data_IF_425184032604
#
_entry.id   IF_425184032604
#
_cell.length_a   1.000
_cell.length_b   1.000
_cell.length_c   1.000
_cell.angle_alpha   90.00
_cell.angle_beta   90.00
_cell.angle_gamma   90.00
#
_symmetry.space_group_name_H-M   'P 1'
#
loop_
_entity.id
_entity.type
_entity.pdbx_description
1 polymer ?
#
# COMPACT_ATOMS: atom_id res chain seq x y z
N UNK A 1 -11.64 -23.99 25.27
CA UNK A 1 -11.52 -22.67 25.53
C UNK A 1 -10.23 -22.51 25.91
N UNK A 2 -8.79 -22.24 25.34
CA UNK A 2 -7.57 -21.57 25.37
C UNK A 2 -7.20 -20.14 26.38
N UNK A 3 -6.95 -20.33 27.67
CA UNK A 3 -6.75 -19.28 28.73
C UNK A 3 -6.09 -18.46 28.01
N UNK A 4 -7.14 -17.00 28.19
CA UNK A 4 -6.68 -15.47 27.80
C UNK A 4 -4.99 -15.64 28.99
N UNK A 5 -3.71 -15.54 28.27
CA UNK A 5 -2.96 -14.39 29.41
C UNK A 5 -3.47 -13.01 29.10
N UNK A 6 -3.80 -12.45 29.95
CA UNK A 6 -4.57 -11.23 29.84
C UNK A 6 -4.10 -10.04 29.85
N UNK A 7 -3.24 -10.53 28.41
CA UNK A 7 -2.59 -8.86 27.59
C UNK A 7 -2.77 -9.05 26.03
N UNK A 8 -2.67 -10.20 25.26
CA UNK A 8 -3.00 -10.40 24.36
C UNK A 8 -3.71 -11.45 23.61
N UNK A 9 -4.71 -10.55 22.58
CA UNK A 9 -5.41 -10.94 21.64
C UNK A 9 -5.31 -11.36 20.42
N UNK A 10 -5.03 -12.12 19.94
CA UNK A 10 -4.31 -12.80 18.67
C UNK A 10 -5.53 -12.68 17.55
N UNK A 11 -7.13 -11.96 17.45
CA UNK A 11 -7.71 -11.51 17.25
C UNK A 11 -8.25 -9.53 16.67
N UNK A 12 -7.28 -9.18 17.65
CA UNK A 12 -7.20 -7.65 17.90
C UNK A 12 -5.94 -7.48 17.12
N UNK A 13 -4.74 -8.37 17.66
CA UNK A 13 -3.58 -8.06 17.02
C UNK A 13 -3.62 -8.41 15.28
N UNK A 14 -4.18 -9.30 15.05
CA UNK A 14 -4.16 -9.46 13.42
C UNK A 14 -4.93 -8.80 12.82
N UNK A 15 -5.98 -7.88 13.72
CA UNK A 15 -6.87 -7.43 12.53
C UNK A 15 -5.86 -5.78 12.49
N UNK A 16 -5.02 -5.47 13.11
CA UNK A 16 -4.06 -4.13 13.19
C UNK A 16 -3.35 -4.19 12.03
N UNK A 17 -3.11 -2.86 11.66
CA UNK A 17 -2.06 -2.80 9.92
C UNK A 17 -2.51 -1.13 9.66
N UNK A 18 -1.73 -1.09 8.81
CA UNK A 18 -1.89 0.29 8.06
C UNK A 18 -2.84 0.73 7.49
N UNK A 19 -3.39 1.84 7.52
CA UNK A 19 -4.55 2.22 6.49
C UNK A 19 -3.65 3.14 5.29
N UNK A 20 -4.22 2.10 4.09
CA UNK A 20 -3.96 2.62 2.87
C UNK A 20 -4.65 3.90 2.21
N UNK A 21 -4.12 4.96 2.23
CA UNK A 21 -4.08 6.09 1.50
C UNK A 21 -3.69 6.59 -0.12
N UNK A 22 -4.47 6.81 -1.52
CA UNK A 22 -3.98 7.18 -2.47
C UNK A 22 -3.89 8.75 -3.04
N UNK A 23 -3.37 8.71 -3.20
CA UNK A 23 -3.86 10.58 -4.07
C UNK A 23 -2.95 10.57 -5.69
N UNK A 24 -3.49 11.36 -6.59
CA UNK A 24 -2.80 11.39 -7.73
C UNK A 24 -2.77 12.74 -7.84
N UNK A 25 -1.60 13.53 -8.70
CA UNK A 25 -1.20 14.55 -8.66
C UNK A 25 -1.03 14.42 -10.19
N UNK A 26 -1.30 13.40 -10.71
CA UNK A 26 -1.28 13.62 -12.39
C UNK A 26 -2.67 14.31 -13.04
N UNK A 27 -2.93 14.88 -13.98
CA UNK A 27 -4.17 15.63 -14.22
C UNK A 27 -5.27 13.96 -15.08
N UNK A 28 -4.44 12.96 -15.47
CA UNK A 28 -5.58 12.06 -16.24
C UNK A 28 -5.44 10.53 -15.98
N UNK A 29 -4.38 10.39 -15.36
CA UNK A 29 -4.09 9.16 -14.58
C UNK A 29 -4.97 9.42 -12.96
N UNK A 30 -6.08 8.75 -12.56
CA UNK A 30 -6.46 8.66 -11.58
C UNK A 30 -6.33 7.24 -10.30
N UNK A 31 -6.61 7.66 -9.14
CA UNK A 31 -6.08 6.53 -8.28
C UNK A 31 -7.42 6.76 -7.36
N UNK A 32 -8.07 5.68 -6.18
CA UNK A 32 -8.74 5.35 -5.79
C UNK A 32 -8.06 4.04 -4.51
N UNK A 33 -9.00 4.01 -3.50
CA UNK A 33 -8.65 3.00 -2.66
C UNK A 33 -9.67 2.00 -2.32
N UNK A 34 -9.82 0.35 -2.81
CA UNK A 34 -11.23 -0.22 -2.41
C UNK A 34 -11.12 -1.07 -1.29
N UNK A 35 -9.96 -1.09 -0.56
CA UNK A 35 -9.76 -1.84 0.38
C UNK A 35 -8.65 -1.06 1.08
N UNK A 36 -8.87 -0.16 1.85
CA UNK A 36 -8.14 0.63 2.67
C UNK A 36 -7.07 0.16 4.33
N UNK A 37 -6.91 -0.99 3.85
CA UNK A 37 -6.44 -1.29 5.46
C UNK A 37 -5.47 -3.13 5.08
N UNK A 38 -4.23 -2.88 5.37
CA UNK A 38 -3.27 -3.67 5.16
C UNK A 38 -2.70 -4.19 6.47
N UNK A 39 -3.61 -5.51 6.84
CA UNK A 39 -3.50 -6.05 8.46
C UNK A 39 -1.94 -7.27 8.25
N UNK A 40 -1.85 -7.02 9.83
CA UNK A 40 -0.79 -8.53 9.79
C UNK A 40 -1.09 -9.86 9.78
N UNK A 41 -2.61 -9.89 10.07
CA UNK A 41 -3.21 -10.70 9.61
C UNK A 41 -3.52 -10.97 7.79
N UNK A 42 -2.72 -10.51 7.05
CA UNK A 42 -2.55 -10.75 5.87
C UNK A 42 -3.81 -10.43 4.93
N UNK A 43 -4.59 -9.69 5.68
CA UNK A 43 -5.83 -8.59 4.52
C UNK A 43 -4.75 -7.52 3.52
N UNK A 44 -5.39 -7.61 2.37
CA UNK A 44 -4.28 -6.85 1.69
C UNK A 44 -4.87 -5.42 1.80
N UNK A 45 -4.26 -4.36 1.60
CA UNK A 45 -4.82 -2.76 1.14
C UNK A 45 -4.61 -3.02 -0.22
N UNK A 46 -5.51 -2.65 -1.08
CA UNK A 46 -6.21 -2.63 -2.81
C UNK A 46 -6.20 -0.76 -3.14
N UNK A 47 -5.21 -0.33 -3.81
CA UNK A 47 -5.60 0.63 -4.74
C UNK A 47 -5.76 0.26 -6.29
N UNK A 48 -6.82 1.30 -6.59
CA UNK A 48 -7.12 1.02 -8.55
C UNK A 48 -6.53 2.20 -8.50
N UNK A 49 -5.80 2.39 -10.05
CA UNK A 49 -5.13 2.79 -11.01
C UNK A 49 -5.93 3.10 -12.10
N UNK A 50 -6.49 4.55 -12.44
CA UNK A 50 -7.39 4.50 -13.84
C UNK A 50 -6.83 5.44 -14.80
N UNK A 51 -6.56 5.19 -16.45
CA UNK A 51 -6.37 6.33 -17.33
C UNK A 51 -4.90 6.21 -17.44
N UNK A 52 -4.30 7.01 -18.63
CA UNK A 52 -3.09 6.90 -19.00
C UNK A 52 -2.58 8.45 -18.55
N UNK A 53 -1.28 8.58 -18.21
CA UNK A 53 -0.64 9.51 -17.53
C UNK A 53 -0.61 10.60 -18.21
N UNK A 54 -0.48 11.72 -18.09
CA UNK A 54 -0.80 12.89 -18.56
C UNK A 54 1.26 12.57 -18.31
N UNK A 55 2.01 12.76 -17.32
CA UNK A 55 3.17 12.84 -17.29
C UNK A 55 3.50 14.20 -16.19
N UNK A 56 5.09 13.49 -15.52
CA UNK A 56 5.78 14.83 -15.15
C UNK A 56 6.32 15.74 -15.84
N UNK A 57 5.77 16.41 -15.78
CA UNK A 57 6.30 18.03 -16.81
C UNK A 57 7.50 18.29 -16.51
N UNK A 58 8.34 18.31 -15.15
CA UNK A 58 9.12 18.80 -14.35
C UNK A 58 9.24 19.30 -12.55
N UNK A 59 9.33 20.22 -12.38
CA UNK A 59 9.51 20.69 -10.93
C UNK A 59 8.14 20.31 -9.85
N UNK A 60 8.03 19.86 -9.26
CA UNK A 60 6.63 19.89 -8.14
C UNK A 60 6.28 17.91 -8.23
N UNK A 61 5.07 18.44 -7.50
CA UNK A 61 4.18 16.93 -7.16
C UNK A 61 3.66 16.79 -8.52
N UNK A 62 3.56 17.75 -9.28
CA UNK A 62 2.69 17.81 -10.84
C UNK A 62 2.99 16.47 -11.55
N UNK A 63 1.96 15.08 -11.61
CA UNK A 63 2.07 14.36 -12.68
C UNK A 63 3.13 12.97 -12.37
N UNK A 64 3.00 13.01 -10.62
CA UNK A 64 2.97 11.93 -9.61
C UNK A 64 2.00 11.12 -8.79
N UNK A 65 2.00 10.50 -8.46
CA UNK A 65 0.95 9.29 -8.19
C UNK A 65 1.63 8.79 -6.44
N UNK A 66 0.63 8.70 -5.57
CA UNK A 66 1.07 8.56 -3.94
C UNK A 66 0.50 7.48 -3.34
N UNK A 67 0.97 6.42 -2.69
CA UNK A 67 0.85 5.33 -1.78
C UNK A 67 1.25 6.00 -0.48
N UNK A 68 0.17 5.95 0.19
CA UNK A 68 0.83 5.76 1.71
C UNK A 68 0.38 5.05 2.75
N UNK A 69 0.92 4.49 3.51
CA UNK A 69 0.34 3.44 5.02
C UNK A 69 0.74 4.17 5.90
N UNK A 70 0.20 4.27 6.42
CA UNK A 70 0.10 4.77 8.37
C UNK A 70 1.03 3.93 9.18
N UNK A 71 1.35 4.68 9.86
CA UNK A 71 2.23 4.28 11.11
C UNK A 71 1.14 3.60 11.77
N UNK A 72 1.43 2.39 12.47
CA UNK A 72 1.28 1.15 13.53
C UNK A 72 1.59 0.61 14.19
N UNK A 73 0.85 -0.46 15.31
CA UNK A 73 1.16 -0.75 16.56
C UNK A 73 0.53 -2.42 16.55
N UNK A 74 1.50 -3.68 17.04
CA UNK A 74 1.08 -4.97 17.15
C UNK A 74 1.60 -5.21 17.96
N UNK A 75 1.13 -6.25 19.24
CA UNK A 75 1.62 -6.86 19.92
C UNK A 75 1.84 -8.16 19.25
N UNK A 76 2.77 -8.89 19.45
CA UNK A 76 3.53 -10.86 18.87
C UNK A 76 2.87 -11.41 20.26
N UNK A 77 2.61 -12.78 20.08
CA UNK A 77 2.75 -13.80 20.49
C UNK A 77 3.29 -13.78 22.26
N UNK A 78 4.79 -13.38 21.81
CA UNK A 78 5.60 -13.42 23.30
C UNK A 78 5.63 -12.11 23.89
N UNK A 79 4.54 -11.51 23.69
CA UNK A 79 4.40 -10.03 24.73
C UNK A 79 5.21 -8.85 23.82
N UNK A 80 5.81 -9.16 22.76
CA UNK A 80 6.73 -7.62 22.06
C UNK A 80 5.84 -7.44 21.25
N UNK A 81 5.91 -5.77 21.50
CA UNK A 81 5.13 -4.63 20.71
C UNK A 81 6.20 -4.36 19.60
N UNK A 82 5.67 -4.77 18.46
CA UNK A 82 6.38 -3.97 17.07
C UNK A 82 5.56 -2.67 16.79
N UNK A 83 6.68 -1.95 16.40
CA UNK A 83 6.41 -0.65 15.79
C UNK A 83 6.39 -0.73 14.70
N UNK A 84 5.61 -0.39 13.43
CA UNK A 84 5.60 -0.18 11.72
C UNK A 84 5.54 1.11 11.60
N UNK A 85 6.44 1.95 10.94
CA UNK A 85 6.93 3.25 10.40
C UNK A 85 5.90 2.93 9.41
N UNK A 86 5.27 4.57 9.36
CA UNK A 86 4.44 5.05 8.16
C UNK A 86 5.62 5.26 6.77
N UNK A 87 4.95 5.00 5.77
CA UNK A 87 5.55 4.71 4.47
C UNK A 87 4.71 5.62 3.42
N UNK A 88 5.79 6.67 2.79
CA UNK A 88 4.75 7.57 1.71
C UNK A 88 5.85 6.82 0.62
N UNK A 89 5.33 6.48 -0.55
CA UNK A 89 5.53 5.97 -1.52
C UNK A 89 5.19 6.82 -2.77
N UNK A 90 6.23 7.83 -3.13
CA UNK A 90 5.47 8.59 -4.57
C UNK A 90 6.35 8.44 -5.92
N UNK A 91 5.59 8.08 -6.78
CA UNK A 91 6.18 7.96 -7.93
C UNK A 91 6.08 9.17 -8.89
N UNK A 92 7.07 9.71 -9.75
CA UNK A 92 6.98 10.42 -11.18
C UNK A 92 6.18 9.42 -12.06
N UNK A 93 5.22 10.21 -12.88
CA UNK A 93 4.60 9.14 -14.10
C UNK A 93 5.28 9.86 -15.17
N UNK A 94 5.67 8.75 -16.22
CA UNK A 94 6.03 9.05 -17.94
C UNK A 94 4.36 9.60 -18.51
N UNK A 95 4.98 10.66 -19.39
CA UNK A 95 3.10 10.54 -20.38
C UNK A 95 2.84 9.38 -20.83
N UNK A 96 2.14 9.32 -21.13
CA UNK A 96 1.30 8.09 -21.39
C UNK A 96 1.46 6.77 -20.88
N UNK A 97 2.24 6.62 -19.80
CA UNK A 97 2.13 5.45 -18.71
C UNK A 97 0.85 4.94 -18.47
N UNK A 98 0.44 3.86 -18.76
CA UNK A 98 -0.48 2.87 -18.19
C UNK A 98 -1.12 2.41 -17.08
N UNK A 99 -2.32 2.47 -16.59
CA UNK A 99 -2.77 2.23 -15.39
C UNK A 99 -1.63 1.07 -14.58
N UNK A 100 -1.34 -0.20 -15.52
CA UNK A 100 -1.03 -1.48 -15.14
C UNK A 100 0.44 -0.84 -15.17
N UNK A 101 1.05 0.06 -16.20
CA UNK A 101 2.64 -0.17 -15.61
C UNK A 101 2.73 1.33 -14.35
N UNK A 102 2.06 2.07 -14.21
CA UNK A 102 2.13 2.56 -12.74
C UNK A 102 1.60 1.60 -11.53
N UNK A 103 0.87 1.19 -11.64
CA UNK A 103 0.38 -0.37 -10.38
C UNK A 103 1.95 -1.23 -10.22
N UNK A 104 2.29 -1.76 -11.81
CA UNK A 104 3.89 -2.61 -11.48
C UNK A 104 4.85 -1.76 -11.15
N UNK A 105 5.41 -0.44 -11.35
CA UNK A 105 6.05 0.42 -10.69
C UNK A 105 5.80 0.81 -9.22
N UNK A 106 5.27 0.34 -8.77
CA UNK A 106 5.02 0.42 -7.26
C UNK A 106 4.80 -0.70 -6.45
N UNK A 107 4.15 -1.42 -7.33
CA UNK A 107 4.38 -2.96 -6.99
C UNK A 107 6.26 -3.35 -6.47
N UNK A 108 7.01 -3.05 -7.89
CA UNK A 108 8.75 -2.95 -7.98
C UNK A 108 9.77 -2.47 -7.10
N UNK A 109 8.68 -1.30 -6.72
CA UNK A 109 9.82 -0.34 -5.52
C UNK A 109 9.09 -0.58 -4.15
N UNK A 110 7.58 -1.39 -3.70
CA UNK A 110 7.25 -1.98 -2.47
C UNK A 110 8.23 -3.26 -2.21
N UNK A 111 8.33 -4.43 -3.42
CA UNK A 111 9.17 -5.10 -3.56
C UNK A 111 10.74 -5.48 -3.17
N UNK A 112 10.82 -4.20 -3.83
CA UNK A 112 12.31 -4.03 -3.61
C UNK A 112 12.84 -3.66 -2.24
N UNK A 113 12.13 -3.12 -1.53
CA UNK A 113 12.13 -2.27 -0.51
C UNK A 113 12.31 -3.15 0.57
N UNK A 114 13.18 -2.86 1.89
CA UNK A 114 13.52 -3.58 3.27
C UNK A 114 12.09 -3.85 4.02
N UNK A 115 11.12 -2.92 3.75
CA UNK A 115 10.00 -3.06 4.97
C UNK A 115 8.99 -4.31 4.50
N UNK A 116 8.91 -4.58 5.70
CA UNK A 116 7.69 -5.97 5.73
C UNK A 116 6.33 -5.95 5.07
N UNK A 117 6.17 -5.24 3.66
CA UNK A 117 5.27 -5.38 2.58
C UNK A 117 5.54 -5.92 1.64
N UNK A 118 4.61 -6.72 0.66
CA UNK A 118 4.70 -7.02 -0.09
C UNK A 118 3.42 -6.68 -1.57
N UNK A 119 3.50 -6.52 -2.86
CA UNK A 119 2.63 -5.95 -3.56
C UNK A 119 2.61 -6.61 -4.74
N UNK A 120 1.18 -6.94 -5.61
CA UNK A 120 0.97 -7.49 -6.63
C UNK A 120 0.50 -6.23 -7.48
N UNK A 121 0.66 -5.92 -9.07
CA UNK A 121 0.12 -5.41 -9.91
C UNK A 121 -0.86 -6.40 -10.51
N UNK A 122 -2.01 -5.89 -10.93
CA UNK A 122 -2.88 -6.67 -11.98
C UNK A 122 -4.35 -6.10 -12.41
N UNK A 123 -4.58 -6.20 -13.38
CA UNK A 123 -5.59 -5.74 -14.23
C UNK A 123 -5.06 -5.21 -16.02
N UNK A 124 -5.85 -4.18 -16.41
CA UNK A 124 -5.44 -3.50 -17.77
C UNK A 124 -4.71 -2.38 -18.06
N UNK A 125 -4.23 -1.97 -19.47
CA UNK A 125 -3.80 -0.84 -19.46
C UNK A 125 -4.08 0.72 -18.72
N UNK A 126 -5.85 0.81 -18.84
CA UNK A 126 -6.91 2.15 -18.40
C UNK A 126 -7.05 1.98 -16.66
N UNK A 127 -7.17 0.32 -16.51
CA UNK A 127 -7.52 0.26 -15.06
C UNK A 127 -6.80 -1.09 -14.20
N UNK A 128 -6.05 -0.62 -13.21
CA UNK A 128 -5.33 -1.68 -13.16
C UNK A 128 -5.23 -1.51 -11.25
N UNK A 129 -5.11 -2.65 -10.64
CA UNK A 129 -5.12 -2.64 -8.61
C UNK A 129 -3.51 -2.80 -8.24
N UNK A 130 -3.12 -2.61 -7.62
CA UNK A 130 -2.30 -2.87 -6.55
C UNK A 130 -2.73 -3.64 -5.46
N UNK A 131 -2.29 -4.53 -5.09
CA UNK A 131 -2.79 -5.31 -3.68
C UNK A 131 -1.62 -5.05 -2.55
N UNK A 132 -1.40 -4.82 -1.70
CA UNK A 132 -0.26 -4.70 -0.63
C UNK A 132 -0.51 -5.42 0.32
N UNK A 133 0.21 -6.56 0.73
CA UNK A 133 0.21 -7.16 1.93
C UNK A 133 1.61 -7.05 3.07
N UNK A 134 0.64 -7.81 4.35
CA UNK A 134 2.00 -7.41 5.37
C UNK A 134 2.47 -8.40 5.72
N UNK A 135 3.79 -8.72 5.44
CA UNK A 135 4.40 -10.14 5.48
C UNK A 135 5.53 -10.14 6.69
N UNK A 136 5.74 -9.64 7.45
CA UNK A 136 6.16 -10.21 8.77
C UNK A 136 5.33 -10.81 9.98
N UNK A 137 5.71 -11.72 10.64
CA UNK A 137 4.88 -12.62 11.17
C UNK A 137 5.39 -12.50 12.86
#
# INVERSE_FOLDING_TARGET
>A
MKKKTGDYDPEVELSKGADLTASSYDKTQGVSVEEGKVTVGGKAGVAVITGLASGNPGGGIDGTLSLWLSIFRFKRPDGTVNHVAGWNIMLALKAGQSALDTAKAFAAYINGGTRPYKAKASGTKINAKIAITYTEK
#
